data_IF_584059386601
#
_entry.id   IF_584059386601
#
_cell.length_a   1.000
_cell.length_b   1.000
_cell.length_c   1.000
_cell.angle_alpha   90.00
_cell.angle_beta   90.00
_cell.angle_gamma   90.00
#
_symmetry.space_group_name_H-M   'P 1'
#
loop_
_entity.id
_entity.type
_entity.pdbx_description
1 polymer ?
#
# COMPACT_ATOMS: atom_id res chain seq x y z
N UNK A 1 -26.59 -13.26 1.59
CA UNK A 1 -25.72 -11.86 0.95
C UNK A 1 -25.28 -11.31 2.42
N UNK A 2 -23.75 -11.22 2.49
CA UNK A 2 -23.35 -10.34 3.90
C UNK A 2 -23.35 -9.15 3.56
N UNK A 3 -24.23 -8.30 5.06
CA UNK A 3 -24.39 -7.54 5.07
C UNK A 3 -23.14 -6.57 5.41
N UNK A 4 -21.63 -6.88 5.46
CA UNK A 4 -20.80 -6.13 5.86
C UNK A 4 -19.85 -6.26 4.42
N UNK A 5 -19.10 -5.17 4.91
CA UNK A 5 -17.19 -5.28 4.10
C UNK A 5 -16.36 -4.56 5.64
N UNK A 6 -15.27 -4.62 5.42
CA UNK A 6 -14.43 -4.51 6.28
C UNK A 6 -13.55 -3.47 5.73
N UNK A 7 -13.13 -2.65 6.30
CA UNK A 7 -12.06 -1.51 6.26
C UNK A 7 -10.53 -1.94 6.87
N UNK A 8 -9.34 -1.58 6.07
CA UNK A 8 -8.11 -1.70 6.66
C UNK A 8 -7.41 -0.21 6.36
N UNK A 9 -7.25 0.35 7.95
CA UNK A 9 -6.22 1.94 7.66
C UNK A 9 -4.89 1.50 7.43
N UNK A 10 -4.17 0.31 6.77
CA UNK A 10 -3.01 0.85 6.08
C UNK A 10 -2.26 1.72 6.08
N UNK A 11 -2.53 3.04 6.58
CA UNK A 11 -2.18 4.22 6.30
C UNK A 11 -1.95 4.77 7.79
N UNK A 12 -2.24 4.25 8.70
CA UNK A 12 -2.06 3.95 10.32
C UNK A 12 -0.62 2.91 10.97
N UNK A 13 0.11 3.69 11.71
CA UNK A 13 1.22 2.56 11.96
C UNK A 13 0.97 1.61 12.59
N UNK A 14 -0.01 1.55 13.39
CA UNK A 14 -0.83 0.61 14.57
C UNK A 14 -1.14 -0.42 13.65
N UNK A 15 -1.34 -0.24 12.32
CA UNK A 15 -1.87 -1.48 11.55
C UNK A 15 -0.47 -2.09 10.24
N UNK A 16 0.16 -1.26 9.65
CA UNK A 16 1.39 -1.58 9.19
C UNK A 16 2.63 -0.35 9.48
N UNK A 17 3.72 -1.47 10.18
CA UNK A 17 5.20 -0.87 9.65
C UNK A 17 5.52 0.19 8.70
N UNK A 18 6.21 0.86 8.69
CA UNK A 18 7.22 1.17 7.40
C UNK A 18 8.68 0.79 7.61
N UNK A 19 8.44 0.51 6.46
CA UNK A 19 10.77 0.08 6.36
C UNK A 19 11.29 1.19 5.22
N UNK A 20 12.23 1.70 5.64
CA UNK A 20 13.20 1.95 4.85
C UNK A 20 13.82 1.14 3.37
N UNK A 21 12.91 0.66 2.35
CA UNK A 21 12.83 0.03 1.57
C UNK A 21 12.59 0.86 0.28
N UNK A 22 13.92 1.22 -1.00
CA UNK A 22 13.07 1.68 -1.80
C UNK A 22 12.82 0.86 -3.19
N UNK A 23 12.00 0.88 -4.21
CA UNK A 23 12.25 0.10 -5.12
C UNK A 23 12.84 0.65 -6.20
N UNK A 24 12.81 -0.56 -6.89
CA UNK A 24 13.75 -0.62 -8.34
C UNK A 24 12.19 -1.17 -9.02
N UNK A 25 11.93 -0.23 -10.20
CA UNK A 25 11.38 -0.63 -11.43
C UNK A 25 12.09 -0.68 -12.61
N UNK A 26 11.50 -1.50 -13.70
CA UNK A 26 11.98 -1.09 -15.56
C UNK A 26 12.67 0.43 -15.95
N UNK A 27 11.54 1.66 -15.17
CA UNK A 27 11.57 2.53 -15.11
C UNK A 27 12.25 3.64 -14.79
N UNK A 28 12.82 2.94 -13.05
CA UNK A 28 13.31 3.69 -12.75
C UNK A 28 14.56 3.21 -11.71
N UNK A 29 15.82 3.41 -11.45
CA UNK A 29 16.47 2.85 -10.48
C UNK A 29 16.48 3.56 -9.16
N UNK A 30 15.95 3.00 -8.14
CA UNK A 30 15.70 3.40 -7.08
C UNK A 30 16.75 3.59 -5.99
N UNK A 31 17.45 2.63 -6.19
CA UNK A 31 19.17 2.53 -5.80
C UNK A 31 20.02 3.60 -5.91
N UNK A 32 20.31 3.76 -7.63
CA UNK A 32 21.15 4.55 -7.70
C UNK A 32 20.60 6.35 -7.15
N UNK A 33 19.19 6.28 -7.61
CA UNK A 33 17.95 7.87 -6.91
C UNK A 33 18.87 7.93 -5.30
N UNK A 34 18.76 6.70 -4.93
CA UNK A 34 18.93 7.24 -3.16
C UNK A 34 20.64 7.38 -3.49
N UNK A 35 21.17 6.78 -3.93
CA UNK A 35 22.69 6.93 -3.52
C UNK A 35 23.40 8.69 -4.12
N UNK A 36 22.74 9.17 -4.94
CA UNK A 36 22.26 10.54 -5.84
C UNK A 36 21.90 11.53 -4.72
N UNK A 37 20.80 11.16 -4.01
CA UNK A 37 20.10 11.76 -2.85
C UNK A 37 21.53 12.01 -1.84
N UNK A 38 22.03 11.29 -1.68
CA UNK A 38 22.75 11.05 -0.09
C UNK A 38 24.14 12.21 -0.67
N UNK A 39 24.51 11.85 -1.85
CA UNK A 39 25.53 12.90 -2.42
C UNK A 39 24.94 14.35 -2.30
N UNK A 40 23.99 14.54 -2.95
CA UNK A 40 22.89 16.09 -2.52
C UNK A 40 22.91 16.44 -1.26
N UNK A 41 22.97 15.55 -0.34
CA UNK A 41 23.05 15.90 1.33
C UNK A 41 24.10 16.46 2.04
N UNK A 42 25.18 15.73 1.10
CA UNK A 42 26.63 15.81 1.59
C UNK A 42 27.36 17.18 0.52
N UNK A 43 26.53 17.45 -0.08
CA UNK A 43 27.49 18.50 -1.34
C UNK A 43 28.25 17.79 -2.11
N UNK A 44 28.53 16.77 -2.28
CA UNK A 44 29.48 16.40 -3.14
C UNK A 44 28.86 15.49 -4.40
N UNK A 45 27.46 16.06 -4.68
CA UNK A 45 27.35 15.53 -6.33
C UNK A 45 27.44 16.62 -7.60
N UNK A 46 27.89 16.19 -8.43
CA UNK A 46 28.27 16.63 -9.94
C UNK A 46 26.95 17.20 -10.62
N UNK A 47 27.53 18.22 -11.40
CA UNK A 47 26.42 18.59 -12.25
C UNK A 47 25.77 17.52 -13.28
N UNK A 48 26.45 16.16 -13.57
CA UNK A 48 26.01 15.77 -14.55
C UNK A 48 24.84 14.65 -13.75
N UNK A 49 25.65 14.12 -12.35
CA UNK A 49 25.47 13.42 -11.10
C UNK A 49 23.42 13.87 -10.90
N UNK A 50 23.26 15.32 -11.13
CA UNK A 50 21.97 16.45 -10.78
C UNK A 50 21.25 15.98 -11.44
N UNK A 51 21.67 15.57 -13.07
CA UNK A 51 20.69 15.89 -14.14
C UNK A 51 19.74 14.53 -13.95
N UNK A 52 20.80 13.19 -13.69
CA UNK A 52 20.57 11.96 -13.69
C UNK A 52 19.60 12.04 -12.57
N UNK A 53 19.83 12.50 -10.73
CA UNK A 53 19.12 12.67 -10.04
C UNK A 53 17.41 13.09 -10.17
N UNK A 54 17.68 14.28 -11.06
CA UNK A 54 16.13 15.33 -11.12
C UNK A 54 15.39 14.01 -12.71
N UNK A 55 15.98 13.12 -13.48
CA UNK A 55 15.33 12.41 -14.37
C UNK A 55 14.61 11.39 -13.45
N UNK A 56 15.44 10.62 -12.44
CA UNK A 56 14.91 9.90 -11.62
C UNK A 56 14.13 10.20 -11.05
N UNK A 57 14.73 11.59 -10.23
CA UNK A 57 13.07 12.03 -9.08
C UNK A 57 11.91 12.40 -9.61
N UNK A 58 12.20 12.70 -11.48
CA UNK A 58 10.62 12.52 -11.64
C UNK A 58 9.88 11.52 -12.39
N UNK A 59 11.04 10.36 -12.89
CA UNK A 59 10.11 8.80 -13.52
C UNK A 59 9.72 8.17 -11.76
N UNK A 60 10.56 8.71 -10.57
CA UNK A 60 9.68 8.12 -9.64
C UNK A 60 8.35 8.88 -9.19
N UNK A 61 8.42 10.20 -9.00
CA UNK A 61 7.23 10.79 -9.03
C UNK A 61 6.25 10.52 -9.88
N UNK A 62 6.42 10.40 -11.08
CA UNK A 62 5.28 9.78 -11.84
C UNK A 62 4.65 8.09 -11.45
N UNK A 63 5.59 7.57 -10.85
CA UNK A 63 4.97 5.85 -10.66
C UNK A 63 4.84 6.08 -8.96
N UNK A 64 4.93 6.87 -8.13
CA UNK A 64 4.29 7.17 -6.91
C UNK A 64 2.84 8.21 -7.13
N UNK A 65 2.59 9.11 -7.96
CA UNK A 65 1.54 9.49 -8.12
C UNK A 65 -0.07 8.74 -8.65
N UNK A 66 0.44 7.56 -9.50
CA UNK A 66 -0.12 6.50 -10.33
C UNK A 66 -0.45 5.79 -8.97
N UNK A 67 0.20 5.24 -8.02
CA UNK A 67 0.23 4.43 -7.51
C UNK A 67 -0.65 4.85 -6.19
N UNK A 68 -0.39 6.51 -5.98
CA UNK A 68 -1.15 7.34 -4.80
C UNK A 68 -2.66 7.64 -5.15
N UNK A 69 -2.89 7.63 -6.60
CA UNK A 69 -4.57 8.18 -7.06
C UNK A 69 -5.11 6.86 -7.46
N UNK A 70 -4.36 5.57 -7.09
CA UNK A 70 -5.36 4.33 -7.37
C UNK A 70 -5.14 4.08 -8.37
N UNK A 71 -4.15 4.70 -9.90
CA UNK A 71 -4.29 4.50 -11.00
C UNK A 71 -3.61 3.18 -11.30
N UNK A 72 -4.17 2.44 -12.54
CA UNK A 72 -3.20 1.20 -13.01
C UNK A 72 -2.15 1.21 -13.39
N UNK A 73 -1.37 0.50 -12.97
CA UNK A 73 -0.12 0.35 -13.26
C UNK A 73 0.17 -0.94 -13.90
N UNK A 74 0.70 -0.54 -15.51
CA UNK A 74 1.03 -1.92 -15.88
C UNK A 74 1.23 -3.19 -15.48
N UNK A 75 1.51 -3.83 -15.13
CA UNK A 75 2.38 -5.44 -15.24
C UNK A 75 3.79 -5.28 -15.55
N UNK A 76 4.37 -4.45 -16.46
CA UNK A 76 6.05 -4.42 -17.23
C UNK A 76 6.31 -3.37 -16.31
N UNK A 77 5.41 -2.06 -15.27
CA UNK A 77 6.26 -1.07 -15.14
C UNK A 77 6.26 -1.53 -13.53
N UNK A 78 5.79 -2.43 -12.76
CA UNK A 78 5.44 -2.74 -11.66
C UNK A 78 7.40 -3.15 -10.93
N UNK A 79 7.41 -2.89 -9.65
CA UNK A 79 8.87 -3.14 -9.26
C UNK A 79 9.37 -4.63 -9.47
N UNK A 80 10.19 -4.97 -9.59
CA UNK A 80 10.89 -5.97 -10.22
C UNK A 80 12.25 -6.45 -8.55
N UNK A 81 12.52 -5.40 -8.28
CA UNK A 81 12.86 -5.65 -6.79
C UNK A 81 13.05 -4.62 -5.59
N UNK A 82 13.22 -4.95 -4.92
CA UNK A 82 13.41 -4.33 -3.52
C UNK A 82 14.71 -3.83 -2.52
N UNK A 83 15.01 -2.87 -2.35
CA UNK A 83 16.31 -2.48 -1.60
C UNK A 83 16.29 -2.22 -0.46
N UNK A 84 16.75 -3.00 0.58
CA UNK A 84 17.02 -2.25 1.85
C UNK A 84 17.97 -1.23 2.18
N UNK A 85 17.38 0.11 2.51
CA UNK A 85 18.21 1.44 2.99
C UNK A 85 19.56 0.48 4.39
N UNK A 86 20.65 1.29 3.95
CA UNK A 86 21.56 1.04 5.20
C UNK A 86 20.71 2.03 6.75
N UNK A 87 21.11 1.05 7.13
CA UNK A 87 19.99 1.91 8.78
C UNK A 87 20.52 2.57 9.66
N UNK A 88 19.91 3.57 9.83
CA UNK A 88 20.33 4.25 11.05
C UNK A 88 18.78 4.01 12.38
N UNK A 89 18.17 3.78 11.74
CA UNK A 89 16.68 4.29 12.89
C UNK A 89 15.82 2.74 12.28
N UNK A 90 15.75 2.27 11.09
CA UNK A 90 15.25 0.61 10.69
C UNK A 90 15.42 -0.67 10.29
N UNK A 91 15.93 -0.68 11.19
CA UNK A 91 17.08 -2.06 11.21
C UNK A 91 16.66 -3.14 11.29
N UNK A 92 15.56 -3.17 10.98
CA UNK A 92 15.17 -4.81 10.31
C UNK A 92 13.78 -4.67 9.44
N UNK A 93 14.68 -6.25 8.88
CA UNK A 93 13.59 -6.76 7.47
C UNK A 93 12.52 -6.48 8.20
N UNK A 94 10.71 -6.76 7.68
CA UNK A 94 9.74 -7.15 7.72
C UNK A 94 9.54 -8.65 8.93
N UNK A 95 9.13 -9.06 9.61
CA UNK A 95 9.11 -9.81 10.19
C UNK A 95 8.05 -10.92 9.64
N UNK A 96 8.66 -12.29 9.61
CA UNK A 96 7.60 -13.63 9.35
C UNK A 96 6.24 -13.22 9.40
N UNK A 97 5.83 -12.92 10.43
CA UNK A 97 4.50 -12.53 11.06
C UNK A 97 3.34 -11.48 10.24
N UNK A 98 4.56 -10.64 9.98
CA UNK A 98 3.89 -9.08 8.92
C UNK A 98 3.63 -8.96 7.59
N UNK A 99 1.90 -9.80 7.60
CA UNK A 99 1.42 -9.85 6.48
C UNK A 99 1.23 -9.12 5.29
N UNK A 100 1.17 -7.84 5.71
CA UNK A 100 1.70 -6.71 4.77
C UNK A 100 2.04 -5.62 5.34
N UNK A 101 2.82 -4.95 5.14
CA UNK A 101 4.08 -3.73 5.65
C UNK A 101 4.16 -2.51 4.73
N UNK A 102 4.07 -1.32 5.05
CA UNK A 102 4.55 -0.03 4.08
C UNK A 102 6.25 0.07 3.41
N UNK A 103 6.86 0.42 2.67
CA UNK A 103 8.04 0.70 2.17
C UNK A 103 8.07 2.19 2.21
N UNK A 104 9.10 3.30 1.51
CA UNK A 104 9.58 4.04 1.16
C UNK A 104 8.33 4.97 0.25
N UNK A 105 8.17 6.02 0.82
CA UNK A 105 6.87 6.64 0.13
C UNK A 105 5.43 5.68 0.04
N UNK A 106 5.45 4.96 1.06
CA UNK A 106 4.17 4.32 2.01
C UNK A 106 3.64 3.17 0.81
N UNK A 107 4.38 2.79 -0.24
CA UNK A 107 3.80 1.67 -0.80
C UNK A 107 3.55 0.37 -0.02
N UNK A 108 2.68 -0.18 -0.61
CA UNK A 108 2.25 -1.32 0.50
C UNK A 108 2.73 -3.08 -0.31
N UNK A 109 3.30 -3.54 0.47
CA UNK A 109 4.02 -4.82 0.05
C UNK A 109 3.39 -5.90 0.82
N UNK A 110 2.63 -7.20 0.62
CA UNK A 110 2.33 -8.08 1.47
C UNK A 110 2.71 -9.47 1.19
N UNK A 111 2.63 -10.30 2.24
CA UNK A 111 3.89 -11.59 2.56
C UNK A 111 2.82 -12.70 1.54
N UNK A 112 3.59 -13.25 1.11
CA UNK A 112 3.33 -14.96 0.26
C UNK A 112 2.03 -15.44 0.79
N UNK A 113 1.85 -15.29 1.68
CA UNK A 113 0.53 -16.26 2.46
C UNK A 113 -0.63 -15.22 2.22
N UNK A 114 -0.57 -13.89 2.28
CA UNK A 114 -1.81 -13.17 1.75
C UNK A 114 -1.78 -13.07 0.49
N UNK A 115 -0.90 -12.95 -0.34
CA UNK A 115 -1.30 -13.22 -1.68
C UNK A 115 -2.06 -14.26 -1.79
N UNK A 116 -1.19 -15.20 -1.15
CA UNK A 116 -2.06 -16.63 -1.99
C UNK A 116 -3.45 -16.97 -1.71
N UNK A 117 -3.75 -16.41 -0.28
CA UNK A 117 -5.27 -16.33 -0.24
C UNK A 117 -6.07 -15.29 -1.33
N UNK A 118 -5.62 -13.91 -1.47
CA UNK A 118 -5.86 -12.42 -1.84
C UNK A 118 -6.17 -12.74 -3.17
N UNK A 119 -5.04 -13.36 -3.74
CA UNK A 119 -5.33 -13.77 -5.45
C UNK A 119 -6.26 -15.12 -6.36
N UNK A 120 -7.02 -15.41 -5.09
CA UNK A 120 -8.26 -16.31 -5.63
C UNK A 120 -9.57 -15.68 -5.74
N UNK A 121 -9.52 -14.36 -5.43
CA UNK A 121 -10.45 -13.44 -5.02
C UNK A 121 -10.68 -12.59 -6.65
N UNK A 122 -12.11 -12.34 -6.48
CA UNK A 122 -12.46 -10.77 -7.83
C UNK A 122 -11.50 -9.75 -7.83
N UNK A 123 -10.46 -9.67 -7.79
CA UNK A 123 -9.38 -8.33 -7.94
C UNK A 123 -9.79 -7.39 -9.51
N UNK A 124 -9.95 -7.83 -10.19
CA UNK A 124 -9.63 -7.09 -11.41
C UNK A 124 -8.59 -6.76 -11.57
N UNK A 125 -8.63 -4.98 -11.60
CA UNK A 125 -7.51 -4.04 -12.02
C UNK A 125 -6.57 -4.44 -10.89
N UNK A 126 -6.74 -4.93 -10.01
CA UNK A 126 -5.14 -5.64 -8.99
C UNK A 126 -4.32 -6.30 -9.45
N UNK A 127 -3.38 -5.43 -9.16
CA UNK A 127 -1.92 -6.19 -10.13
C UNK A 127 -0.98 -6.67 -9.03
N UNK A 128 0.11 -7.92 -8.70
CA UNK A 128 1.06 -8.08 -8.03
C UNK A 128 1.90 -8.15 -8.63
N UNK A 129 3.36 -7.88 -8.18
CA UNK A 129 4.69 -8.02 -8.27
C UNK A 129 5.35 -8.76 -7.91
N UNK A 130 5.74 -10.04 -7.81
CA UNK A 130 6.80 -10.71 -7.23
C UNK A 130 8.08 -10.01 -7.07
N UNK A 131 8.44 -9.80 -5.44
CA UNK A 131 9.67 -9.30 -5.16
C UNK A 131 10.64 -9.87 -4.21
N UNK A 132 11.65 -9.98 -4.07
CA UNK A 132 12.46 -10.00 -3.01
C UNK A 132 13.29 -8.94 -2.24
N UNK A 133 13.38 -8.69 -1.13
CA UNK A 133 14.61 -7.93 -0.28
C UNK A 133 16.48 -8.16 -0.34
N UNK A 134 16.83 -7.41 -0.89
CA UNK A 134 18.04 -7.04 -1.44
C UNK A 134 19.01 -6.03 -0.09
N UNK A 135 19.87 -6.13 0.16
CA UNK A 135 20.96 -4.75 0.37
C UNK A 135 21.40 -3.79 -0.23
N UNK A 136 21.75 -2.71 0.17
CA UNK A 136 21.50 -1.38 -1.03
C UNK A 136 23.09 -1.32 -1.36
N UNK A 137 23.81 -2.17 -0.63
CA UNK A 137 24.88 -1.86 -1.09
C UNK A 137 25.84 -2.91 -1.33
N UNK A 138 25.44 -4.13 -0.86
CA UNK A 138 26.03 -5.41 -0.86
C UNK A 138 25.47 -5.88 -2.02
N UNK A 139 24.05 -5.34 -2.58
CA UNK A 139 23.47 -5.98 -3.60
C UNK A 139 22.90 -7.90 -3.36
N UNK A 140 23.79 -8.50 -1.75
CA UNK A 140 23.18 -9.49 -1.46
C UNK A 140 21.54 -9.74 -1.38
N UNK A 141 20.80 -10.54 -1.55
CA UNK A 141 19.43 -11.00 -0.97
C UNK A 141 19.40 -11.64 0.31
N UNK A 142 18.29 -10.51 0.95
CA UNK A 142 18.06 -10.46 2.28
C UNK A 142 17.19 -11.57 2.74
N UNK A 143 16.06 -11.72 2.18
CA UNK A 143 14.41 -12.53 1.86
C UNK A 143 15.01 -13.57 0.98
N UNK A 144 15.07 -15.11 1.72
CA UNK A 144 14.67 -15.94 1.51
C UNK A 144 13.44 -16.25 0.78
N UNK A 145 12.16 -15.41 1.31
CA UNK A 145 11.32 -15.92 0.62
C UNK A 145 10.28 -14.84 0.48
N UNK A 146 9.44 -14.63 -1.26
CA UNK A 146 9.26 -13.70 -2.00
C UNK A 146 8.34 -12.81 -1.05
N UNK A 147 8.13 -11.62 -1.63
CA UNK A 147 7.08 -10.47 -1.18
C UNK A 147 6.49 -10.26 -2.34
N UNK A 148 5.39 -9.31 -1.96
CA UNK A 148 4.29 -8.80 -3.70
C UNK A 148 4.16 -7.75 -3.63
N UNK A 149 4.96 -6.79 -4.19
CA UNK A 149 4.10 -5.39 -4.20
C UNK A 149 3.09 -5.41 -4.65
N UNK A 150 2.05 -4.33 -4.58
CA UNK A 150 0.60 -4.54 -4.85
C UNK A 150 -0.19 -3.29 -5.04
N UNK A 151 -0.05 -3.20 -6.65
CA UNK A 151 -1.15 -1.99 -7.30
C UNK A 151 -2.62 -2.65 -6.97
N UNK A 152 -3.65 -1.53 -6.33
CA UNK A 152 -4.95 -1.73 -6.23
C UNK A 152 -5.34 -0.76 -7.06
N UNK A 153 -6.20 -1.06 -8.30
CA UNK A 153 -6.73 -0.08 -8.71
C UNK A 153 -8.30 0.02 -9.12
N UNK A 154 -8.22 -0.51 -8.59
CA UNK A 154 -10.14 -0.53 -8.03
C UNK A 154 -10.36 0.31 -7.57
N UNK A 155 -11.36 1.34 -7.62
CA UNK A 155 -11.99 2.48 -7.02
C UNK A 155 -13.44 2.88 -6.90
N UNK A 156 -14.01 2.46 -5.59
CA UNK A 156 -15.29 3.01 -5.57
C UNK A 156 -15.78 3.90 -4.58
N UNK A 157 -16.40 4.91 -4.70
CA UNK A 157 -17.04 5.81 -3.70
C UNK A 157 -18.25 5.20 -3.26
N UNK A 158 -18.18 4.66 -2.14
CA UNK A 158 -18.95 3.25 -1.30
C UNK A 158 -19.36 4.13 -0.15
N UNK A 159 -18.45 5.16 0.29
CA UNK A 159 -18.35 5.86 1.37
C UNK A 159 -19.64 6.41 1.93
N UNK A 160 -20.67 6.43 2.83
CA UNK A 160 -21.84 7.09 2.92
C UNK A 160 -21.15 8.06 4.56
N UNK A 161 -21.26 9.08 3.65
CA UNK A 161 -19.95 9.89 4.99
C UNK A 161 -21.08 10.75 5.96
N UNK A 162 -22.29 10.46 5.06
CA UNK A 162 -23.74 11.28 6.28
C UNK A 162 -23.95 10.65 7.59
N UNK A 163 -23.73 8.84 7.37
CA UNK A 163 -24.21 8.02 8.16
C UNK A 163 -23.05 7.36 8.90
N UNK A 164 -21.81 8.06 9.15
CA UNK A 164 -20.31 7.14 9.41
C UNK A 164 -20.03 7.70 10.28
N UNK A 165 -19.49 7.56 11.55
CA UNK A 165 -18.71 8.23 12.32
C UNK A 165 -17.50 8.23 12.42
N UNK A 166 -16.98 8.81 13.13
CA UNK A 166 -15.27 9.23 12.90
C UNK A 166 -14.57 9.52 11.86
N UNK A 167 -15.30 10.42 10.84
CA UNK A 167 -14.68 10.67 10.01
C UNK A 167 -14.76 12.27 9.90
N UNK A 168 -13.33 12.93 9.33
CA UNK A 168 -13.20 14.08 9.40
C UNK A 168 -12.48 14.70 8.07
N UNK A 169 -12.62 16.04 8.02
CA UNK A 169 -11.74 16.78 7.17
C UNK A 169 -10.58 17.04 7.42
N UNK A 170 -9.57 16.85 5.99
CA UNK A 170 -8.25 17.33 6.56
C UNK A 170 -8.27 18.63 7.18
N UNK A 171 -7.64 18.84 7.87
CA UNK A 171 -7.72 20.63 8.66
C UNK A 171 -6.62 21.33 8.10
N UNK A 172 -5.78 20.27 7.44
CA UNK A 172 -4.40 21.36 6.23
C UNK A 172 -4.90 21.43 4.91
N UNK A 173 -5.77 20.79 4.30
CA UNK A 173 -6.44 20.51 2.97
C UNK A 173 -7.73 20.24 2.82
N UNK A 174 -8.28 21.54 3.78
CA UNK A 174 -9.69 21.71 3.41
C UNK A 174 -10.71 21.54 2.11
N UNK A 175 -10.09 21.86 1.34
CA UNK A 175 -10.91 21.80 -0.23
C UNK A 175 -10.35 20.04 -0.76
N UNK A 176 -9.95 19.79 -0.21
CA UNK A 176 -9.38 18.07 -1.27
C UNK A 176 -10.83 17.50 -0.03
N UNK A 177 -10.97 16.55 -1.13
CA UNK A 177 -12.38 15.56 -1.34
C UNK A 177 -12.23 14.74 -0.16
N UNK A 178 -11.01 14.51 0.15
CA UNK A 178 -10.19 13.39 0.94
C UNK A 178 -10.77 13.49 2.31
N UNK A 179 -11.21 12.36 3.06
CA UNK A 179 -11.25 12.39 4.40
C UNK A 179 -10.45 11.80 5.15
N UNK A 180 -10.47 12.08 6.98
CA UNK A 180 -9.67 10.69 7.51
C UNK A 180 -10.27 10.21 8.85
N UNK A 181 -10.25 9.24 8.67
CA UNK A 181 -10.40 8.56 9.58
C UNK A 181 -9.80 7.80 11.24
N UNK A 182 -10.38 8.70 12.25
CA UNK A 182 -10.08 8.85 13.43
C UNK A 182 -10.51 7.59 14.36
N UNK A 183 -9.64 6.71 14.57
CA UNK A 183 -9.92 5.50 15.45
C UNK A 183 -11.23 4.97 15.61
N UNK A 184 -11.78 4.55 14.06
CA UNK A 184 -12.84 3.80 14.08
C UNK A 184 -13.03 2.57 14.75
N UNK A 185 -14.28 2.66 14.91
CA UNK A 185 -15.06 1.01 15.87
C UNK A 185 -15.41 0.09 14.90
N UNK A 186 -16.05 -0.76 15.00
CA UNK A 186 -16.49 -2.08 14.58
C UNK A 186 -18.26 -1.02 13.91
N UNK A 187 -18.77 -1.10 12.84
CA UNK A 187 -20.11 -0.58 12.42
C UNK A 187 -20.39 1.17 12.47
N UNK A 188 -19.06 1.93 12.52
CA UNK A 188 -18.97 3.39 12.55
C UNK A 188 -18.62 3.55 11.48
N UNK A 189 -18.57 3.08 10.00
CA UNK A 189 -18.04 3.31 9.16
C UNK A 189 -19.92 2.28 8.32
N UNK A 190 -20.12 3.38 7.65
CA UNK A 190 -21.44 2.81 6.61
C UNK A 190 -21.38 3.19 5.24
N UNK A 191 -21.57 2.15 4.43
CA UNK A 191 -21.00 1.90 2.90
C UNK A 191 -22.79 2.07 2.07
N UNK A 192 -22.64 2.61 1.19
CA UNK A 192 -24.01 2.62 0.05
C UNK A 192 -23.71 1.66 -0.86
N UNK A 193 -23.83 0.72 -1.07
CA UNK A 193 -23.10 -0.72 -2.01
C UNK A 193 -24.43 -0.76 -2.67
N UNK A 194 -24.53 -0.09 -4.34
CA UNK A 194 -25.43 -0.74 -5.07
C UNK A 194 -25.24 -2.12 -5.70
N UNK A 195 -26.42 -3.15 -4.86
CA UNK A 195 -26.07 -4.15 -5.49
C UNK A 195 -25.59 -5.17 -5.95
N UNK A 196 -25.32 -5.85 -4.46
CA UNK A 196 -24.41 -7.25 -3.93
C UNK A 196 -23.30 -7.60 -5.19
N UNK A 197 -24.38 -8.20 -5.99
CA UNK A 197 -23.94 -9.98 -7.37
C UNK A 197 -22.44 -9.15 -8.00
N UNK A 198 -21.65 -8.86 -7.87
CA UNK A 198 -20.75 -8.45 -8.80
C UNK A 198 -19.56 -7.19 -7.56
N UNK A 199 -19.79 -7.75 -6.67
CA UNK A 199 -18.58 -6.79 -5.51
C UNK A 199 -17.47 -7.40 -6.08
N UNK A 200 -16.13 -6.24 -6.13
CA UNK A 200 -15.27 -6.57 -5.92
C UNK A 200 -14.73 -7.17 -4.89
N UNK A 201 -14.00 -7.92 -4.71
CA UNK A 201 -13.10 -8.03 -3.36
C UNK A 201 -12.08 -7.31 -2.33
N UNK A 202 -11.71 -5.98 -3.40
CA UNK A 202 -10.24 -5.56 -2.83
C UNK A 202 -10.58 -4.08 -3.58
N UNK A 203 -10.89 -3.69 -2.82
CA UNK A 203 -10.67 -1.75 -3.32
C UNK A 203 -10.88 -0.80 -2.33
N UNK A 204 -10.38 0.50 -2.83
CA UNK A 204 -10.00 1.39 -2.33
C UNK A 204 -11.48 2.48 -2.23
N UNK A 205 -11.93 3.32 -1.10
CA UNK A 205 -12.75 4.29 -1.79
C UNK A 205 -11.84 6.13 -1.96
N UNK A 206 -11.68 6.61 -2.69
CA UNK A 206 -11.11 7.65 -3.19
C UNK A 206 -11.63 8.95 -2.05
N UNK A 207 -12.88 8.86 -1.82
CA UNK A 207 -13.46 9.62 -0.81
C UNK A 207 -12.03 9.39 0.75
N UNK A 208 -11.43 8.73 1.56
CA UNK A 208 -10.52 8.16 2.43
C UNK A 208 -9.31 7.83 2.12
N UNK A 209 -8.12 8.53 2.92
CA UNK A 209 -6.59 8.23 2.60
C UNK A 209 -6.08 6.98 3.20
N UNK A 210 -5.55 6.22 2.40
CA UNK A 210 -4.67 5.05 2.88
C UNK A 210 -5.99 4.13 3.16
N UNK A 211 -6.90 3.77 2.89
CA UNK A 211 -7.56 3.02 3.09
C UNK A 211 -7.93 2.05 2.22
N UNK A 212 -8.32 1.06 2.26
CA UNK A 212 -8.75 -0.45 1.63
C UNK A 212 -9.41 -1.14 1.93
N UNK A 213 -10.43 -1.15 1.01
CA UNK A 213 -11.60 -2.01 2.05
C UNK A 213 -11.51 -3.60 0.80
N UNK A 214 -12.58 -4.82 1.85
CA UNK A 214 -12.20 -5.93 1.95
C UNK A 214 -14.34 -6.70 1.85
N UNK A 215 -14.17 -7.20 0.98
CA UNK A 215 -15.67 -8.07 1.23
C UNK A 215 -15.07 -8.97 2.52
N UNK A 216 -16.35 -8.83 2.92
CA UNK A 216 -16.80 -10.52 3.87
C UNK A 216 -16.12 -11.42 3.24
N UNK A 217 -16.71 -12.45 2.22
CA UNK A 217 -15.99 -13.59 1.85
C UNK A 217 -14.12 -13.87 1.74
N UNK A 218 -13.95 -12.06 1.27
CA UNK A 218 -12.60 -12.57 1.57
C UNK A 218 -11.79 -12.73 2.86
N UNK A 219 -12.42 -11.62 3.35
CA UNK A 219 -12.02 -11.45 4.88
C UNK A 219 -11.94 -12.95 5.69
N UNK A 220 -13.30 -13.67 5.56
CA UNK A 220 -14.33 -14.74 6.19
C UNK A 220 -12.55 -16.16 5.74
N UNK A 221 -12.23 -15.76 3.89
CA UNK A 221 -11.13 -17.01 3.76
C UNK A 221 -9.67 -16.28 4.05
N UNK A 222 -9.11 -15.18 4.81
CA UNK A 222 -8.38 -14.73 5.84
C UNK A 222 -8.34 -15.25 7.37
N UNK A 223 -9.54 -15.32 7.62
CA UNK A 223 -9.58 -16.01 9.20
C UNK A 223 -9.48 -17.54 8.75
N UNK A 224 -10.07 -18.19 7.93
CA UNK A 224 -9.74 -19.58 7.81
C UNK A 224 -8.25 -20.26 7.63
N UNK A 225 -7.87 -19.04 7.27
CA UNK A 225 -6.09 -19.11 7.05
C UNK A 225 -5.34 -18.60 8.72
N UNK A 226 -5.87 -18.61 9.68
CA UNK A 226 -5.47 -18.07 11.03
C UNK A 226 -4.79 -16.95 11.14
N UNK A 227 -5.36 -16.00 9.71
CA UNK A 227 -5.00 -14.83 10.09
C UNK A 227 -6.01 -13.87 10.90
N UNK A 228 -6.20 -12.89 11.49
CA UNK A 228 -7.24 -12.52 12.27
C UNK A 228 -7.31 -10.88 12.22
N UNK A 229 -8.40 -10.06 13.02
CA UNK A 229 -9.17 -9.26 12.62
C UNK A 229 -7.90 -7.97 12.97
N UNK A 230 -7.02 -8.33 13.99
CA UNK A 230 -6.28 -7.28 14.88
C UNK A 230 -4.87 -6.98 14.04
N UNK A 231 -4.54 -8.24 13.54
CA UNK A 231 -2.84 -8.49 12.77
C UNK A 231 -3.12 -7.80 11.31
N UNK A 232 -4.76 -7.84 11.19
CA UNK A 232 -4.88 -7.08 9.56
C UNK A 232 -5.47 -5.76 9.78
N UNK A 233 -5.78 -5.28 10.88
CA UNK A 233 -5.98 -4.25 11.11
C UNK A 233 -7.85 -3.82 10.66
N UNK A 234 -8.50 -4.21 10.82
CA UNK A 234 -9.61 -4.44 10.06
C UNK A 234 -10.95 -3.67 11.18
N UNK A 235 -11.29 -3.47 10.51
CA UNK A 235 -13.03 -2.78 10.62
C UNK A 235 -13.97 -3.03 10.44
N UNK A 236 -15.09 -3.50 11.08
CA UNK A 236 -16.32 -3.87 9.94
C UNK A 236 -16.93 -2.85 9.92
N UNK A 237 -17.84 -2.77 8.95
CA UNK A 237 -18.30 -1.47 8.08
C UNK A 237 -19.16 -2.32 7.58
N UNK A 238 -21.01 -1.66 7.90
CA UNK A 238 -22.36 -2.34 7.69
C UNK A 238 -22.59 -1.72 5.95
N UNK A 239 -23.00 -2.47 5.55
CA UNK A 239 -23.77 -2.05 4.41
C UNK A 239 -24.96 -1.35 4.21
N UNK A 240 -25.60 -0.72 3.62
CA UNK A 240 -27.12 0.09 3.56
C UNK A 240 -27.25 0.01 2.55
#
# INVERSE_FOLDING_TARGET
MSNYAWLCDYGSHAVANTYGIVVQTPEFDGVELFFLEQKKKCNTITSDEMKILEALDASETKFWRAWKNYEFIPQQEMPIKLFKEPDINYSNLPKASEVFFRITNAYLVISKELYHVISQFNLRKTHFSQVYIYDIETKKQLSDMPYYFINIAEKFEFLDIENSKEISVNQYFPQQRKRWIREPKNDDIILSIPVMDNIIDLWHDPLLNNSLFFSDKLVKALFDVGLNQKELGLIRCIIK
#
